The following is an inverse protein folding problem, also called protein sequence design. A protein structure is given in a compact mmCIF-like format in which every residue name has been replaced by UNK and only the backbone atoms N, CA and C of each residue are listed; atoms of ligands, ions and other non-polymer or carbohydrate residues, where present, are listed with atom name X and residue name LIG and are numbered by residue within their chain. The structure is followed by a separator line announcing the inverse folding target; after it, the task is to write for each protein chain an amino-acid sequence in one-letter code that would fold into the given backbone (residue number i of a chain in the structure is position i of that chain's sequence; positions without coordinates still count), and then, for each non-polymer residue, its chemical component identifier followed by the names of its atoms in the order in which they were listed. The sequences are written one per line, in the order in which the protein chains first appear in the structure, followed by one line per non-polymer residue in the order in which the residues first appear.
data_IF_821564110436
#
_entry.id   IF_821564110436
#
_cell.length_a   1.000
_cell.length_b   1.000
_cell.length_c   1.000
_cell.angle_alpha   90.00
_cell.angle_beta   90.00
_cell.angle_gamma   90.00
#
_symmetry.space_group_name_H-M   'P 1'
#
loop_
_entity.id
_entity.type
_entity.pdbx_description
1 polymer ?
#
# COMPACT_ATOMS: atom_id res chain seq x y z
N UNK A 1 14.89 28.73 9.44
CA UNK A 1 13.80 28.00 8.60
C UNK A 1 13.15 29.51 7.72
N UNK A 2 13.04 29.44 6.35
CA UNK A 2 12.25 30.58 6.02
C UNK A 2 10.53 30.31 6.13
N UNK A 3 10.16 31.63 5.95
CA UNK A 3 8.48 31.30 5.99
C UNK A 3 8.22 31.11 4.92
N UNK A 4 8.68 30.62 3.69
CA UNK A 4 8.20 29.67 3.00
C UNK A 4 7.85 28.28 3.10
N UNK A 5 9.52 28.27 3.80
CA UNK A 5 9.85 26.87 4.02
C UNK A 5 8.71 26.09 5.34
N UNK A 6 8.19 27.36 6.17
CA UNK A 6 7.05 26.86 7.19
C UNK A 6 5.84 26.54 6.32
N UNK A 7 5.56 27.39 5.54
CA UNK A 7 3.97 27.02 4.69
C UNK A 7 4.49 26.00 3.32
N UNK A 8 5.56 25.44 3.02
CA UNK A 8 5.57 24.51 2.03
C UNK A 8 5.29 23.09 3.40
N UNK A 9 5.85 23.25 4.76
CA UNK A 9 5.90 21.85 5.11
C UNK A 9 4.59 22.00 5.93
N UNK A 10 4.10 22.60 6.20
CA UNK A 10 2.44 22.97 6.71
C UNK A 10 1.70 22.05 5.09
N UNK A 11 1.63 22.72 4.64
CA UNK A 11 0.86 21.96 3.31
C UNK A 11 1.60 20.35 3.12
N UNK A 12 2.54 20.49 3.36
CA UNK A 12 3.11 18.70 3.00
C UNK A 12 2.32 17.82 4.18
N UNK A 13 2.50 18.81 5.35
CA UNK A 13 1.84 17.86 6.56
C UNK A 13 0.24 18.24 6.50
N UNK A 14 -0.72 18.91 5.13
CA UNK A 14 -2.08 18.53 4.99
C UNK A 14 -2.23 17.73 4.57
N UNK A 15 -1.61 16.92 3.54
CA UNK A 15 -1.17 15.48 2.72
C UNK A 15 -0.99 14.29 3.20
N UNK A 16 -0.10 14.75 4.52
CA UNK A 16 0.19 13.46 5.47
C UNK A 16 -1.19 13.00 6.25
N UNK A 17 -1.77 14.24 6.53
CA UNK A 17 -2.90 13.93 7.53
C UNK A 17 -3.84 13.88 6.55
N UNK A 18 -4.15 13.84 5.65
CA UNK A 18 -5.04 13.09 4.63
C UNK A 18 -5.11 12.02 4.27
N UNK A 19 -3.90 11.16 3.94
CA UNK A 19 -3.57 9.83 3.71
C UNK A 19 -3.73 9.24 4.66
N UNK A 20 -3.01 9.23 6.39
CA UNK A 20 -3.50 8.29 7.23
C UNK A 20 -4.55 8.31 7.70
N UNK A 21 -5.66 9.95 7.78
CA UNK A 21 -6.86 9.86 8.00
C UNK A 21 -7.84 8.86 7.02
N UNK A 22 -7.26 9.04 6.17
CA UNK A 22 -8.05 7.90 4.76
C UNK A 22 -7.58 6.58 4.56
N UNK A 23 -6.47 6.12 4.78
CA UNK A 23 -6.11 5.13 4.76
C UNK A 23 -6.12 4.38 6.12
N UNK A 24 -6.27 5.01 7.31
CA UNK A 24 -6.86 3.95 8.38
C UNK A 24 -8.62 3.98 8.80
N UNK A 25 -9.18 4.71 7.84
CA UNK A 25 -10.28 5.27 7.81
C UNK A 25 -10.72 5.72 9.16
N UNK A 26 -10.71 7.06 9.45
CA UNK A 26 -10.54 7.77 10.92
C UNK A 26 -12.49 7.56 10.63
N UNK A 27 -12.53 7.79 11.70
CA UNK A 27 -14.57 7.88 12.24
C UNK A 27 -14.43 9.46 12.86
N UNK A 28 -13.88 9.96 13.26
CA UNK A 28 -13.59 11.76 12.78
C UNK A 28 -12.23 12.40 11.98
N UNK A 29 -12.17 11.84 10.54
CA UNK A 29 -11.43 12.69 9.97
C UNK A 29 -10.92 14.19 10.29
N UNK A 30 -11.48 14.91 10.49
CA UNK A 30 -11.26 16.86 10.55
C UNK A 30 -10.18 16.87 11.63
N UNK A 31 -10.87 15.71 12.93
CA UNK A 31 -9.78 16.31 14.30
C UNK A 31 -8.76 15.00 14.00
N UNK A 32 -8.86 14.30 14.21
CA UNK A 32 -7.79 13.55 13.66
C UNK A 32 -6.81 13.65 12.17
N UNK A 33 -6.96 14.94 11.81
CA UNK A 33 -6.08 15.31 10.68
C UNK A 33 -5.72 16.45 11.14
N UNK A 34 -6.11 17.19 12.02
CA UNK A 34 -6.09 18.15 12.65
C UNK A 34 -4.93 17.80 13.66
N UNK A 35 -4.74 16.84 14.58
CA UNK A 35 -3.88 16.53 15.58
C UNK A 35 -2.98 15.89 14.91
N UNK A 36 -2.79 15.34 13.79
CA UNK A 36 -1.69 14.64 12.76
C UNK A 36 -0.70 15.83 12.29
N UNK A 37 -1.68 17.30 11.46
CA UNK A 37 -0.61 18.50 10.86
C UNK A 37 -0.13 18.98 12.52
N UNK A 38 -0.79 18.90 13.81
CA UNK A 38 0.05 19.75 14.88
C UNK A 38 1.03 18.65 15.30
N UNK A 39 1.05 17.62 15.13
CA UNK A 39 2.15 16.46 16.05
C UNK A 39 3.62 16.42 14.70
N UNK A 40 3.16 16.39 13.12
CA UNK A 40 4.20 16.92 12.74
C UNK A 40 5.13 17.80 12.51
N UNK A 41 4.05 19.03 12.77
CA UNK A 41 4.69 20.62 12.41
C UNK A 41 5.38 21.08 14.14
N UNK A 42 4.75 20.63 15.23
CA UNK A 42 5.01 20.91 16.50
C UNK A 42 5.76 19.47 17.22
N UNK A 43 6.39 18.77 16.59
CA UNK A 43 7.04 17.60 17.42
C UNK A 43 7.61 17.43 16.70
N UNK A 44 7.45 16.96 15.70
CA UNK A 44 8.66 15.70 14.39
C UNK A 44 9.67 17.02 13.58
N UNK A 45 8.85 17.86 13.20
CA UNK A 45 9.80 19.18 12.67
C UNK A 45 11.15 19.70 13.70
N UNK A 46 10.89 19.98 15.11
CA UNK A 46 11.84 20.58 15.58
C UNK A 46 12.24 19.27 16.36
N UNK A 47 12.09 17.85 16.63
CA UNK A 47 13.09 16.94 16.88
C UNK A 47 13.97 16.78 15.50
N UNK A 48 13.48 17.10 14.19
CA UNK A 48 14.18 16.51 13.44
C UNK A 48 15.49 18.04 12.77
N UNK A 49 14.96 18.79 13.32
CA UNK A 49 16.10 19.95 13.37
C UNK A 49 16.79 19.61 14.05
N UNK A 50 16.84 19.37 15.37
CA UNK A 50 17.65 19.27 16.69
C UNK A 50 18.27 18.03 16.21
N UNK A 51 18.28 16.10 15.74
CA UNK A 51 19.13 15.52 15.29
C UNK A 51 19.76 15.68 14.58
N UNK A 52 20.22 17.04 13.69
CA UNK A 52 21.03 17.70 12.59
C UNK A 52 21.93 16.44 11.94
N UNK A 53 21.18 15.32 11.40
CA UNK A 53 22.04 14.24 11.02
C UNK A 53 20.65 13.31 10.48
N UNK A 54 20.63 13.47 9.22
CA UNK A 54 19.35 12.62 8.09
C UNK A 54 19.55 11.54 8.49
N UNK A 55 20.63 10.39 8.65
CA UNK A 55 20.42 9.36 8.65
C UNK A 55 19.68 8.76 10.01
N UNK A 56 19.36 9.61 11.39
CA UNK A 56 18.86 9.35 12.63
C UNK A 56 17.68 9.65 12.10
N UNK A 57 17.28 10.99 11.58
CA UNK A 57 16.25 11.68 11.44
C UNK A 57 15.15 11.01 11.00
N UNK A 58 15.35 9.94 9.68
CA UNK A 58 14.38 8.95 8.99
C UNK A 58 13.78 8.16 9.80
N UNK A 59 14.79 7.10 10.67
CA UNK A 59 14.16 6.03 11.34
C UNK A 59 13.56 6.77 12.74
N UNK A 60 13.83 7.94 12.93
CA UNK A 60 13.30 8.50 14.56
C UNK A 60 11.86 9.11 13.95
N UNK A 61 11.87 9.76 12.75
CA UNK A 61 10.12 10.02 11.95
C UNK A 61 9.26 9.15 11.90
N UNK A 62 9.79 7.24 11.49
CA UNK A 62 9.10 6.89 11.16
C UNK A 62 8.45 6.16 12.62
N UNK A 63 9.56 6.02 13.85
CA UNK A 63 9.06 5.70 15.13
C UNK A 63 8.10 6.47 15.60
N UNK A 64 8.22 7.90 15.29
CA UNK A 64 7.68 9.06 15.85
C UNK A 64 5.89 8.93 15.17
N UNK A 65 5.96 8.73 13.81
CA UNK A 65 4.54 8.33 13.07
C UNK A 65 4.17 7.22 13.52
N UNK A 66 4.44 5.96 13.76
CA UNK A 66 4.33 4.92 14.41
C UNK A 66 3.80 4.85 15.34
N UNK A 67 4.10 5.80 16.55
CA UNK A 67 3.59 6.19 18.05
C UNK A 67 2.18 6.91 17.73
N UNK A 68 2.80 8.27 16.79
CA UNK A 68 1.05 8.84 16.95
C UNK A 68 -0.07 8.29 16.36
N UNK A 69 0.09 7.06 15.31
CA UNK A 69 -0.86 6.49 15.01
C UNK A 69 -1.47 5.51 15.85
N UNK A 70 -0.51 4.65 16.97
CA UNK A 70 -1.14 4.05 17.59
C UNK A 70 -1.55 4.95 18.38
N UNK A 71 -1.41 6.25 19.15
CA UNK A 71 -2.24 7.09 19.69
C UNK A 71 -3.72 7.09 19.49
N UNK A 72 -3.52 7.81 18.10
CA UNK A 72 -4.62 8.20 17.08
C UNK A 72 -5.75 6.95 16.93
N UNK A 73 -5.21 6.48 16.25
CA UNK A 73 -6.00 4.91 15.60
C UNK A 73 -5.82 3.67 16.73
N UNK A 74 -6.70 3.75 18.07
CA UNK A 74 -5.91 2.50 19.08
C UNK A 74 -7.24 1.12 18.47
N UNK A 75 -8.01 1.79 17.68
CA UNK A 75 -8.74 0.30 17.31
C UNK A 75 -8.46 -0.16 16.15
N UNK A 76 -7.19 0.62 15.25
CA UNK A 76 -6.54 -0.36 14.04
C UNK A 76 -5.35 -1.56 14.72
N UNK A 77 -5.37 -2.22 14.06
CA UNK A 77 -4.38 -3.03 14.04
C UNK A 77 -2.98 -2.86 13.99
N UNK A 78 -2.05 -3.18 15.16
CA UNK A 78 -0.55 -2.69 14.74
C UNK A 78 -0.16 -2.89 13.27
N UNK A 79 0.04 -4.28 12.80
CA UNK A 79 0.09 -4.32 11.59
C UNK A 79 -0.05 -3.14 10.28
N UNK A 80 -1.33 -2.66 10.63
CA UNK A 80 -2.27 -1.75 9.51
C UNK A 80 -1.57 -0.21 10.36
N UNK A 81 -1.22 0.05 10.84
CA UNK A 81 -0.36 1.30 11.53
C UNK A 81 0.99 0.92 11.11
N UNK A 82 2.04 -0.27 10.95
CA UNK A 82 3.17 -0.48 10.14
C UNK A 82 3.25 -0.48 8.86
N UNK A 83 2.01 -0.66 8.43
CA UNK A 83 1.91 -0.68 7.08
C UNK A 83 1.90 0.38 6.48
N UNK A 84 0.97 1.02 7.14
CA UNK A 84 0.69 2.78 6.79
C UNK A 84 1.91 3.57 7.03
N UNK A 85 2.63 3.41 7.78
CA UNK A 85 4.00 4.57 7.99
C UNK A 85 5.16 3.61 6.82
N UNK A 86 5.10 2.39 6.09
CA UNK A 86 5.72 2.28 5.06
C UNK A 86 5.16 2.51 4.01
N UNK A 87 4.20 2.52 4.05
CA UNK A 87 3.64 3.01 2.65
C UNK A 87 4.09 5.03 2.72
N UNK A 88 3.37 5.39 4.00
CA UNK A 88 4.23 6.73 4.30
C UNK A 88 5.43 7.06 3.48
N UNK A 89 6.54 6.38 3.97
CA UNK A 89 7.43 6.74 4.27
C UNK A 89 8.03 6.17 2.40
N UNK A 90 7.68 5.08 2.17
CA UNK A 90 8.20 4.80 0.65
C UNK A 90 7.65 5.58 -0.29
N UNK A 91 6.26 6.43 -0.24
CA UNK A 91 5.64 7.46 -1.22
C UNK A 91 6.65 8.73 -1.18
N UNK A 92 6.94 9.44 0.27
CA UNK A 92 8.38 10.04 -0.34
C UNK A 92 9.23 9.93 -0.42
N UNK A 93 10.36 8.87 -0.26
CA UNK A 93 11.46 8.59 -0.69
C UNK A 93 10.40 8.37 -2.27
N UNK A 94 9.94 7.53 -2.95
CA UNK A 94 9.58 7.74 -4.19
C UNK A 94 9.29 9.41 -5.17
N UNK A 95 8.46 9.89 -4.13
CA UNK A 95 8.70 11.76 -4.86
C UNK A 95 9.54 12.43 -4.75
N UNK A 96 10.21 12.15 -3.50
CA UNK A 96 11.74 13.05 -3.53
C UNK A 96 12.80 12.15 -4.71
N UNK A 97 12.86 10.74 -4.88
CA UNK A 97 13.66 10.86 -6.03
C UNK A 97 13.15 11.40 -7.74
N UNK A 98 11.89 11.02 -7.62
CA UNK A 98 11.43 11.74 -9.40
C UNK A 98 11.32 13.32 -9.05
N UNK A 99 11.41 13.96 -7.90
CA UNK A 99 11.54 15.40 -8.30
C UNK A 99 12.71 15.41 -8.13
N UNK A 100 14.17 15.06 -7.51
CA UNK A 100 15.27 14.90 -7.92
C UNK A 100 15.96 14.95 -9.26
N UNK A 101 15.34 13.80 -10.09
CA UNK A 101 15.73 13.74 -11.18
C UNK A 101 15.20 14.79 -12.32
N UNK A 102 13.91 14.91 -11.76
CA UNK A 102 13.74 16.58 -12.48
C UNK A 102 14.59 17.46 -12.28
N UNK A 103 14.95 17.15 -11.20
CA UNK A 103 16.02 18.88 -10.84
C UNK A 103 17.24 18.87 -11.55
N UNK A 104 17.57 17.40 -11.57
CA UNK A 104 19.15 17.48 -12.21
C UNK A 104 18.74 17.52 -13.45
N UNK A 105 17.43 17.36 -14.55
CA UNK A 105 17.41 17.62 -15.53
C UNK A 105 17.36 18.61 -16.35
N UNK A 106 16.72 19.77 -15.77
CA UNK A 106 16.52 21.02 -16.05
C UNK A 106 17.92 22.15 -15.15
N UNK A 107 19.21 21.35 -15.17
CA UNK A 107 20.45 21.86 -15.05
C UNK A 107 20.78 22.43 -13.35
N UNK A 108 19.52 22.06 -12.19
CA UNK A 108 19.63 23.02 -11.26
C UNK A 108 20.59 22.14 -10.41
N UNK A 109 21.67 22.69 -9.88
CA UNK A 109 22.53 21.60 -8.95
C UNK A 109 22.08 21.55 -7.85
N UNK A 110 22.10 19.92 -7.69
CA UNK A 110 21.81 19.71 -5.68
C UNK A 110 23.14 20.53 -5.04
N UNK A 111 22.95 21.75 -4.87
CA UNK A 111 24.24 22.20 -3.91
C UNK A 111 23.37 22.52 -2.19
N UNK A 112 23.73 22.66 -1.61
CA UNK A 112 23.30 22.35 -0.13
C UNK A 112 21.57 23.36 -0.25
N UNK A 113 21.49 23.87 -0.73
CA UNK A 113 19.70 24.09 -1.01
C UNK A 113 18.99 23.18 -0.55
N UNK A 114 19.19 22.13 -0.01
CA UNK A 114 18.19 20.86 0.32
C UNK A 114 17.70 21.19 1.71
N UNK A 115 18.76 21.80 2.51
CA UNK A 115 18.83 22.39 4.02
C UNK A 115 17.67 23.89 4.04
N UNK A 116 17.73 24.46 2.81
CA UNK A 116 16.94 25.85 2.49
C UNK A 116 15.71 26.27 1.63
N UNK A 117 15.17 25.44 1.11
CA UNK A 117 14.10 25.13 0.57
C UNK A 117 14.42 26.10 -0.36
N UNK A 118 15.42 26.30 -0.85
CA UNK A 118 15.35 27.29 -2.58
C UNK A 118 15.27 26.75 -3.80
N UNK A 119 14.16 26.32 -3.84
CA UNK A 119 13.74 25.99 -6.04
C UNK A 119 12.46 26.72 -5.85
N UNK A 120 12.46 26.92 -6.99
CA UNK A 120 11.32 27.06 -7.94
C UNK A 120 10.12 26.66 -7.14
N UNK A 121 8.51 27.60 -7.22
CA UNK A 121 7.62 26.97 -6.70
C UNK A 121 7.13 26.10 -7.28
N UNK A 122 7.01 26.00 -8.63
CA UNK A 122 6.97 24.69 -9.73
C UNK A 122 7.52 23.26 -8.88
N UNK A 123 8.78 23.39 -8.88
CA UNK A 123 9.39 21.81 -8.30
C UNK A 123 8.29 21.72 -6.63
N UNK A 124 8.19 22.52 -5.96
CA UNK A 124 7.22 22.12 -4.52
C UNK A 124 5.83 21.60 -5.26
N UNK A 125 5.08 22.41 -6.03
CA UNK A 125 3.76 21.91 -6.81
C UNK A 125 3.84 20.56 -7.01
N UNK A 126 5.00 20.06 -8.08
CA UNK A 126 5.12 18.94 -8.77
C UNK A 126 5.54 17.88 -7.53
N UNK A 127 6.00 18.06 -6.62
CA UNK A 127 6.11 17.35 -5.53
C UNK A 127 5.02 16.94 -4.73
N UNK A 128 4.50 17.78 -4.19
CA UNK A 128 2.90 17.89 -3.68
C UNK A 128 1.93 16.78 -4.61
N UNK A 129 1.60 17.35 -5.93
CA UNK A 129 1.36 16.68 -6.78
C UNK A 129 1.31 15.02 -6.69
N UNK A 130 2.62 14.75 -7.06
CA UNK A 130 2.68 13.48 -7.02
C UNK A 130 3.06 12.48 -5.69
N UNK A 131 2.99 13.14 -4.23
CA UNK A 131 2.24 12.67 -3.63
C UNK A 131 0.93 12.78 -3.30
N UNK A 132 0.01 13.13 -3.26
CA UNK A 132 -1.17 13.40 -3.50
C UNK A 132 -1.89 12.38 -4.65
N UNK A 133 -1.69 12.06 -5.53
CA UNK A 133 -1.74 11.13 -6.57
C UNK A 133 -1.07 9.36 -6.00
N UNK A 134 -0.09 9.58 -5.58
CA UNK A 134 0.89 8.44 -4.90
C UNK A 134 -0.59 7.77 -3.33
N UNK A 135 -0.57 8.94 -2.47
CA UNK A 135 -1.64 8.63 -1.52
C UNK A 135 -3.10 8.21 -1.99
N UNK A 136 -3.61 8.84 -2.74
CA UNK A 136 -4.55 8.95 -3.09
C UNK A 136 -4.85 7.20 -3.84
N UNK A 137 -3.76 6.82 -4.26
CA UNK A 137 -3.95 5.48 -5.22
C UNK A 137 -3.88 4.34 -4.03
N UNK A 138 -2.88 4.23 -3.45
CA UNK A 138 -2.47 3.71 -2.36
C UNK A 138 -4.27 3.53 -1.26
N UNK A 139 -4.68 5.03 -0.83
CA UNK A 139 -6.07 4.35 -0.08
C UNK A 139 -6.84 3.48 -1.15
N UNK A 140 -7.15 4.21 -2.35
CA UNK A 140 -7.97 3.73 -3.18
C UNK A 140 -7.82 2.19 -3.13
N UNK A 141 -6.60 1.45 -2.96
CA UNK A 141 -5.76 0.28 -3.40
C UNK A 141 -6.28 -0.86 -1.90
N UNK A 142 -5.79 -0.12 -1.14
CA UNK A 142 -5.46 -1.02 -0.04
C UNK A 142 -6.55 -0.70 1.18
N UNK A 143 -7.65 0.79 1.21
CA UNK A 143 -8.24 0.89 2.29
C UNK A 143 -9.45 -0.05 2.65
N UNK A 144 -9.92 -0.71 2.10
CA UNK A 144 -10.95 -2.04 1.65
C UNK A 144 -10.49 -3.58 2.84
N UNK A 145 -9.39 -3.42 2.89
CA UNK A 145 -8.64 -4.80 3.30
C UNK A 145 -8.54 -4.63 5.13
N UNK A 146 -9.47 -4.39 5.71
CA UNK A 146 -9.10 -4.55 7.26
C UNK A 146 -8.18 -5.20 7.90
N UNK A 147 -8.17 -6.92 7.03
CA UNK A 147 -7.63 -7.99 7.31
C UNK A 147 -6.43 -7.73 5.90
N UNK A 148 -5.12 -7.15 6.76
CA UNK A 148 -3.74 -7.42 6.18
C UNK A 148 -3.49 -9.13 6.30
N UNK A 149 -3.62 -9.79 5.61
CA UNK A 149 -3.67 -10.76 4.91
C UNK A 149 -1.87 -11.34 5.30
N UNK A 150 -1.37 -11.95 6.57
CA UNK A 150 -0.14 -12.29 6.63
C UNK A 150 0.95 -12.83 5.49
N UNK A 151 0.39 -13.46 4.60
CA UNK A 151 0.97 -12.83 3.05
C UNK A 151 1.51 -11.69 2.31
N UNK A 152 1.73 -10.77 2.73
CA UNK A 152 1.63 -9.39 2.25
C UNK A 152 3.03 -9.05 2.84
N UNK A 153 3.24 -9.53 4.24
CA UNK A 153 4.52 -8.99 5.36
C UNK A 153 5.79 -9.06 4.64
N UNK A 154 6.16 -10.15 3.72
CA UNK A 154 7.44 -10.70 2.79
C UNK A 154 7.98 -9.43 1.81
N UNK A 155 6.48 -9.49 1.34
CA UNK A 155 6.81 -8.28 0.14
C UNK A 155 6.67 -6.90 0.52
N UNK A 156 6.35 -6.21 1.61
CA UNK A 156 6.27 -4.95 2.26
C UNK A 156 7.41 -4.81 2.91
N UNK A 157 8.47 -6.22 3.31
CA UNK A 157 9.76 -6.54 3.64
C UNK A 157 10.61 -5.85 2.56
N UNK A 158 10.63 -6.98 1.21
CA UNK A 158 11.54 -6.14 0.22
C UNK A 158 11.20 -4.94 -0.07
N UNK A 159 9.92 -4.37 -0.56
CA UNK A 159 9.81 -3.21 -0.85
C UNK A 159 10.82 -2.11 0.58
N UNK A 160 10.01 -2.66 1.80
CA UNK A 160 10.98 -1.22 2.30
C UNK A 160 12.60 -1.58 2.27
N UNK A 161 12.91 -2.63 2.22
CA UNK A 161 14.50 -3.47 2.00
C UNK A 161 15.03 -2.19 1.10
N UNK A 162 14.05 -2.67 -0.32
CA UNK A 162 14.94 -1.76 -1.45
C UNK A 162 14.85 -0.03 -0.92
N UNK A 163 13.54 0.43 -0.42
CA UNK A 163 13.48 1.66 0.05
C UNK A 163 14.91 2.44 0.59
N UNK A 164 15.19 0.99 1.79
CA UNK A 164 16.60 1.68 2.50
C UNK A 164 17.80 1.36 1.98
N UNK A 165 17.84 0.65 0.90
CA UNK A 165 19.04 0.46 0.10
C UNK A 165 18.97 1.95 -0.95
N UNK A 166 17.63 2.09 -1.90
CA UNK A 166 18.03 3.52 -2.53
C UNK A 166 18.40 4.37 -1.44
N UNK A 167 17.91 4.71 -0.21
CA UNK A 167 18.09 6.03 0.44
C UNK A 167 19.74 5.87 0.37
N UNK A 168 20.65 4.51 0.64
CA UNK A 168 21.76 3.90 1.23
C UNK A 168 22.52 4.70 0.26
N UNK A 169 21.66 4.27 -0.87
CA UNK A 169 22.50 4.85 -2.44
C UNK A 169 22.80 5.74 -2.61
N UNK A 170 21.51 6.90 -2.40
CA UNK A 170 21.30 8.11 -2.94
C UNK A 170 21.99 8.82 -2.00
N UNK A 171 21.61 8.60 -0.46
CA UNK A 171 22.81 9.09 0.73
C UNK A 171 24.15 9.59 0.72
N UNK A 172 24.77 8.10 0.35
CA UNK A 172 26.30 7.55 0.68
C UNK A 172 26.84 8.29 -0.73
N UNK A 173 26.68 8.20 -1.64
CA UNK A 173 27.16 9.07 -3.14
C UNK A 173 26.13 10.00 -3.76
N UNK A 174 25.52 11.00 -2.76
CA UNK A 174 25.01 12.03 -2.92
C UNK A 174 25.59 13.21 -3.95
N UNK A 175 26.64 13.40 -3.55
CA UNK A 175 27.79 14.24 -3.68
C UNK A 175 28.61 13.93 -5.03
N UNK A 176 28.28 12.28 -5.55
CA UNK A 176 29.79 11.77 -6.54
C UNK A 176 28.59 10.95 -7.65
N UNK A 177 27.56 10.83 -7.54
CA UNK A 177 26.43 10.04 -8.26
C UNK A 177 26.01 10.93 -9.64
N UNK A 178 26.51 10.23 -10.67
CA UNK A 178 26.35 10.55 -12.25
C UNK A 178 24.74 10.55 -12.31
N UNK A 179 24.51 11.70 -13.03
CA UNK A 179 23.24 11.46 -13.54
C UNK A 179 22.55 10.06 -14.14
N UNK A 180 23.78 9.38 -14.79
CA UNK A 180 23.08 8.00 -15.86
C UNK A 180 23.29 7.29 -14.39
N UNK A 181 24.09 6.88 -13.43
CA UNK A 181 23.81 6.41 -12.31
C UNK A 181 22.50 5.86 -11.64
N UNK A 182 21.70 7.30 -11.15
CA UNK A 182 21.04 8.03 -10.82
C UNK A 182 19.22 7.21 -11.57
N UNK A 183 19.86 7.55 -12.91
CA UNK A 183 18.54 7.04 -13.71
C UNK A 183 18.57 5.48 -13.54
N UNK A 184 19.78 4.49 -13.86
CA UNK A 184 20.09 3.35 -13.48
C UNK A 184 18.81 3.09 -12.66
N UNK A 185 19.06 3.37 -11.50
CA UNK A 185 18.59 3.12 -10.14
C UNK A 185 17.15 3.43 -10.38
N UNK A 186 16.67 4.45 -10.88
CA UNK A 186 15.46 4.92 -11.05
C UNK A 186 14.56 3.99 -12.00
N UNK A 187 14.94 3.68 -13.02
CA UNK A 187 14.43 2.55 -13.95
C UNK A 187 14.52 0.97 -12.89
N UNK A 188 15.55 0.26 -12.20
CA UNK A 188 15.57 -0.61 -12.11
C UNK A 188 14.45 -0.67 -10.50
N UNK A 189 14.21 0.81 -9.75
CA UNK A 189 12.99 1.08 -8.90
C UNK A 189 11.72 0.76 -9.70
N UNK A 190 11.66 1.69 -10.80
CA UNK A 190 10.17 1.19 -11.67
C UNK A 190 10.22 -0.44 -11.99
N UNK A 191 11.09 -0.90 -12.66
CA UNK A 191 10.93 -2.06 -13.10
C UNK A 191 10.27 -2.73 -11.72
N UNK A 192 10.76 -3.13 -10.61
CA UNK A 192 10.99 -3.68 -9.72
C UNK A 192 9.35 -3.45 -8.58
N UNK A 193 8.99 -1.84 -9.37
CA UNK A 193 7.58 -1.60 -8.55
C UNK A 193 6.43 -2.56 -9.49
N UNK A 194 6.72 -2.69 -10.73
CA UNK A 194 5.90 -2.90 -11.71
C UNK A 194 6.08 -4.50 -11.50
N UNK A 195 7.02 -5.11 -11.98
CA UNK A 195 6.66 -7.00 -11.36
C UNK A 195 6.33 -6.98 -9.99
N UNK A 196 6.48 -6.66 -8.69
CA UNK A 196 5.71 -6.44 -7.76
C UNK A 196 3.69 -5.82 -8.00
N UNK A 197 3.64 -5.07 -8.79
CA UNK A 197 2.32 -4.62 -8.84
C UNK A 197 1.79 -5.84 -9.73
N UNK A 198 2.72 -6.68 -10.61
CA UNK A 198 1.98 -7.43 -11.63
C UNK A 198 1.72 -9.18 -10.67
N UNK A 199 2.89 -8.97 -9.83
CA UNK A 199 2.63 -10.50 -8.91
C UNK A 199 1.28 -10.10 -7.77
N UNK A 200 1.04 -8.91 -7.14
CA UNK A 200 0.36 -8.54 -7.05
C UNK A 200 -0.98 -8.55 -7.39
N UNK A 201 -1.75 -8.54 -8.51
CA UNK A 201 -2.58 -8.72 -9.57
C UNK A 201 -2.52 -10.21 -9.70
N UNK A 202 -1.39 -11.15 -9.95
CA UNK A 202 -1.54 -12.23 -10.26
C UNK A 202 -2.51 -13.03 -9.14
N UNK A 203 -1.93 -12.63 -7.74
CA UNK A 203 -2.44 -13.15 -6.23
C UNK A 203 -3.41 -12.93 -6.37
N UNK A 204 -3.78 -11.57 -6.58
CA UNK A 204 -5.44 -11.79 -6.03
C UNK A 204 -6.88 -12.39 -7.03
N UNK A 205 -5.84 -12.37 -8.16
CA UNK A 205 -6.46 -13.80 -9.01
C UNK A 205 -6.94 -14.63 -8.67
N UNK A 206 -5.54 -15.73 -8.11
CA UNK A 206 -5.34 -16.76 -7.51
C UNK A 206 -6.48 -16.91 -6.35
N UNK A 207 -6.60 -16.00 -5.53
CA UNK A 207 -7.29 -15.70 -4.20
C UNK A 207 -8.70 -15.97 -4.66
N UNK A 208 -9.30 -14.94 -5.42
CA UNK A 208 -10.53 -14.85 -6.50
C UNK A 208 -11.41 -16.26 -6.99
N UNK A 209 -9.99 -16.91 -7.55
CA UNK A 209 -10.39 -18.51 -7.84
C UNK A 209 -10.68 -19.08 -6.80
N UNK A 210 -9.76 -19.23 -5.79
CA UNK A 210 -10.11 -19.93 -4.61
C UNK A 210 -11.41 -19.83 -3.81
N UNK A 211 -11.97 -18.48 -3.67
CA UNK A 211 -13.28 -18.21 -3.33
C UNK A 211 -14.28 -18.43 -4.21
N UNK A 212 -14.12 -18.69 -5.32
CA UNK A 212 -14.76 -19.38 -6.54
C UNK A 212 -14.76 -20.46 -6.16
N UNK A 213 -13.59 -21.34 -6.09
CA UNK A 213 -14.03 -22.46 -6.23
C UNK A 213 -14.70 -23.71 -4.64
N UNK A 214 -14.62 -22.85 -3.48
CA UNK A 214 -14.69 -23.00 -2.50
C UNK A 214 -16.45 -22.92 -2.58
N UNK A 215 -16.74 -21.79 -3.43
CA UNK A 215 -18.20 -21.46 -3.25
C UNK A 215 -19.08 -22.20 -4.38
N UNK A 216 -18.15 -23.07 -5.62
CA UNK A 216 -18.72 -24.51 -6.46
C UNK A 216 -18.70 -25.45 -5.41
N UNK A 217 -17.96 -25.76 -4.77
CA UNK A 217 -18.06 -26.94 -4.00
C UNK A 217 -18.93 -26.87 -3.18
N UNK A 218 -19.20 -26.18 -2.57
CA UNK A 218 -20.49 -25.76 -1.62
C UNK A 218 -21.60 -26.33 -2.27
N UNK A 219 -21.74 -25.51 -3.60
CA UNK A 219 -23.16 -25.49 -4.04
C UNK A 219 -22.87 -26.98 -4.87
N UNK A 220 -22.35 -27.50 -5.14
CA UNK A 220 -22.26 -29.16 -5.46
C UNK A 220 -22.43 -29.92 -4.44
N UNK A 221 -21.50 -29.77 -3.15
CA UNK A 221 -22.29 -30.33 -2.10
C UNK A 221 -23.82 -30.52 -1.79
N UNK A 222 -24.20 -29.21 -1.66
CA UNK A 222 -26.03 -28.76 -1.36
C UNK A 222 -26.84 -29.81 -2.49
N UNK A 223 -26.28 -30.01 -3.48
CA UNK A 223 -26.62 -30.14 -4.58
C UNK A 223 -27.27 -31.72 -4.65
N UNK A 224 -25.68 -32.44 -4.51
CA UNK A 224 -25.76 -33.85 -3.83
C UNK A 224 -26.59 -34.42 -2.83
N UNK A 225 -26.56 -33.39 -1.62
CA UNK A 225 -27.82 -33.49 -0.60
C UNK A 225 -29.47 -33.70 -1.17
N UNK A 226 -29.32 -32.67 -2.05
CA UNK A 226 -30.37 -32.64 -2.40
C UNK A 226 -30.99 -33.71 -3.21
N UNK A 227 -29.73 -34.09 -3.85
CA UNK A 227 -30.73 -35.61 -4.64
C UNK A 227 -30.48 -36.98 -3.88
N UNK A 228 -29.46 -36.80 -2.70
CA UNK A 228 -29.75 -37.87 -1.71
C UNK A 228 -30.82 -38.00 -0.79
N UNK A 229 -31.52 -36.74 -0.77
CA UNK A 229 -32.78 -36.30 -0.40
C UNK A 229 -33.96 -37.37 -1.08
N UNK A 230 -33.69 -36.57 -2.38
CA UNK A 230 -34.81 -37.01 -3.56
C UNK A 230 -34.55 -38.33 -4.02
N UNK A 231 -33.61 -39.05 -3.56
CA UNK A 231 -33.52 -40.62 -3.58
C UNK A 231 -34.00 -41.57 -2.70
N UNK A 232 -34.42 -40.89 -1.47
CA UNK A 232 -35.10 -40.94 -0.34
C UNK A 232 -36.23 -40.77 -0.41
N UNK A 233 -36.91 -40.34 -1.14
CA UNK A 233 -38.64 -39.85 -1.22
C UNK A 233 -39.08 -41.17 -2.15
N UNK A 234 -40.30 -41.09 -1.58
CA UNK A 234 -40.86 -42.54 -1.91
C UNK A 234 -41.22 -42.98 -3.32
N UNK A 235 -41.39 -41.49 -4.22
CA UNK A 235 -41.69 -41.18 -5.61
C UNK A 235 -40.62 -41.80 -6.45
N UNK A 236 -39.27 -41.24 -6.23
CA UNK A 236 -38.17 -41.30 -6.26
C UNK A 236 -37.70 -42.98 -6.71
N UNK A 237 -38.20 -43.06 -5.74
CA UNK A 237 -37.86 -44.89 -5.72
C UNK A 237 -38.61 -45.78 -5.98
N UNK A 238 -40.09 -45.42 -6.03
CA UNK A 238 -41.35 -45.96 -7.33
C UNK A 238 -40.67 -45.79 -8.67
N UNK A 239 -40.49 -44.35 -8.88
CA UNK A 239 -39.88 -44.14 -10.48
C UNK A 239 -38.73 -45.07 -10.37
N UNK A 240 -37.60 -45.25 -9.80
CA UNK A 240 -36.60 -46.18 -10.12
C UNK A 240 -36.87 -47.50 -10.62
N UNK A 241 -37.80 -48.19 -9.88
CA UNK A 241 -38.33 -49.36 -9.65
C UNK A 241 -39.03 -49.91 -11.13
N UNK A 242 -39.61 -48.81 -11.60
CA UNK A 242 -40.50 -49.37 -12.37
C UNK A 242 -39.44 -49.03 -13.91
N UNK A 243 -38.41 -47.69 -13.92
CA UNK A 243 -37.28 -47.73 -15.08
C UNK A 243 -37.04 -49.32 -14.44
N UNK A 244 -36.15 -49.47 -14.01
CA UNK A 244 -35.47 -50.95 -13.68
C UNK A 244 -36.00 -51.84 -14.15
N UNK A 245 -37.37 -51.76 -13.87
CA UNK A 245 -38.87 -53.42 -14.55
C UNK A 245 -38.80 -52.73 -16.04
N UNK A 246 -38.89 -51.33 -16.51
CA UNK A 246 -39.14 -51.26 -17.79
C UNK A 246 -37.39 -51.93 -18.73
N UNK A 247 -36.53 -51.57 -18.39
CA UNK A 247 -35.18 -52.32 -18.83
C UNK A 247 -34.89 -53.72 -18.63
N UNK A 248 -35.84 -54.24 -17.78
CA UNK A 248 -35.32 -55.92 -17.69
C UNK A 248 -36.31 -56.47 -18.76
N UNK A 249 -37.68 -55.63 -18.41
CA UNK A 249 -38.61 -56.64 -19.57
C UNK A 249 -38.51 -56.12 -20.88
N UNK A 250 -37.24 -54.95 -21.58
CA UNK A 250 -36.60 -54.82 -22.62
C UNK A 250 -36.08 -55.58 -22.80
N UNK A 251 -34.94 -55.82 -21.61
CA UNK A 251 -33.34 -56.95 -22.41
C UNK A 251 -34.14 -59.04 -22.22
N UNK A 252 -34.85 -58.67 -21.42
CA UNK A 252 -35.59 -59.97 -21.24
C UNK A 252 -36.81 -60.49 -22.54
N UNK A 253 -37.32 -59.48 -23.27
CA UNK A 253 -38.43 -59.48 -24.31
C UNK A 253 -37.48 -59.79 -25.50
N UNK A 254 -36.32 -60.14 -26.07
CA UNK A 254 -35.66 -60.78 -26.94
C UNK A 254 -35.07 -62.23 -26.70
#
# INVERSE_FOLDING_TARGET
MSLLGLLIFLIQSLAFAYFFTGFLGAKNRLKNGILIVLAFNLIFEPIAIFINNSYITMPTTMVLTFILLRMLFKEESIKRCILAVFFYEGCMILCEMISLIFLLLVGINPTPAISTYQYAIGFYILHFTLMMVSFTFIIYRFKSNRTIEDAYMPWESILLAMAILTCIITTSFYYTMSISTLLIYSCLFIITAIFLFKKNIEYQNRKKQEITLQYLQDSLHKQAQKYIQLKNEEQFRKLRHDYINFIEQRNNGR
#
